data_IF_416205163866
#
_entry.id   IF_416205163866
#
_cell.length_a   1.000
_cell.length_b   1.000
_cell.length_c   1.000
_cell.angle_alpha   90.00
_cell.angle_beta   90.00
_cell.angle_gamma   90.00
#
_symmetry.space_group_name_H-M   'P 1'
#
loop_
_entity.id
_entity.type
_entity.pdbx_description
1 polymer ?
#
# COMPACT_ATOMS: atom_id res chain seq x y z
N UNK A 1 -18.52 28.27 6.25
CA UNK A 1 -18.33 29.40 7.67
C UNK A 1 -16.86 29.11 7.76
N UNK A 2 -15.71 29.87 8.22
CA UNK A 2 -14.64 29.68 8.90
C UNK A 2 -14.64 30.64 10.29
N UNK A 3 -14.15 29.79 11.37
CA UNK A 3 -13.89 31.02 12.06
C UNK A 3 -12.44 31.85 12.04
N UNK A 4 -12.83 32.65 12.94
CA UNK A 4 -11.51 33.82 12.85
C UNK A 4 -10.43 33.19 13.31
N UNK A 5 -9.41 33.26 12.45
CA UNK A 5 -7.90 32.41 12.86
C UNK A 5 -7.49 31.57 12.71
N UNK A 6 -8.68 30.93 11.81
CA UNK A 6 -8.61 28.90 11.46
C UNK A 6 -8.30 29.38 9.56
N UNK A 7 -7.77 28.31 8.91
CA UNK A 7 -7.59 28.48 7.54
C UNK A 7 -8.22 26.95 7.07
N UNK A 8 -8.78 26.57 6.10
CA UNK A 8 -8.93 25.58 5.07
C UNK A 8 -7.84 25.03 4.45
N UNK A 9 -7.28 23.48 4.46
CA UNK A 9 -6.36 23.08 3.85
C UNK A 9 -6.32 21.97 2.95
N UNK A 10 -6.57 21.99 1.75
CA UNK A 10 -7.52 21.08 0.45
C UNK A 10 -6.15 19.75 0.63
N UNK A 11 -5.60 19.08 1.29
CA UNK A 11 -4.51 18.10 1.30
C UNK A 11 -4.62 17.13 1.73
N UNK A 12 -4.58 16.02 1.40
CA UNK A 12 -4.74 14.51 1.54
C UNK A 12 -4.19 14.35 2.35
N UNK A 13 -4.81 13.52 3.12
CA UNK A 13 -3.99 12.71 4.51
C UNK A 13 -3.41 13.25 5.83
N UNK A 14 -3.50 14.87 5.56
CA UNK A 14 -3.34 15.52 6.33
C UNK A 14 -3.10 15.39 8.44
N UNK A 15 -4.15 14.78 8.18
CA UNK A 15 -4.49 14.18 9.54
C UNK A 15 -3.53 13.47 10.19
N UNK A 16 -3.20 12.61 10.12
CA UNK A 16 -2.30 11.73 9.82
C UNK A 16 -0.43 12.53 10.44
N UNK A 17 -0.23 13.59 9.26
CA UNK A 17 1.08 14.46 9.73
C UNK A 17 1.09 15.20 11.50
N UNK A 18 -0.56 16.25 11.14
CA UNK A 18 -1.27 16.60 12.49
C UNK A 18 -1.00 16.04 13.50
N UNK A 19 -1.52 14.72 13.56
CA UNK A 19 -1.54 14.35 14.75
C UNK A 19 0.10 13.33 15.14
N UNK A 20 1.18 13.71 14.34
CA UNK A 20 2.42 13.30 14.45
C UNK A 20 2.98 14.69 15.08
N UNK A 21 2.37 15.94 15.21
CA UNK A 21 2.86 16.70 15.37
C UNK A 21 2.35 17.45 16.97
N UNK A 22 1.14 16.88 17.06
CA UNK A 22 0.19 17.11 18.10
C UNK A 22 -0.62 18.48 18.13
N UNK A 23 -0.83 19.14 16.60
CA UNK A 23 -1.59 20.14 16.38
C UNK A 23 -3.07 19.88 15.69
N UNK A 24 -3.61 20.80 16.85
CA UNK A 24 -5.20 20.44 16.28
C UNK A 24 -5.54 20.65 14.78
N UNK A 25 -5.94 19.39 13.98
CA UNK A 25 -6.26 19.74 12.76
C UNK A 25 -8.13 18.43 12.73
N UNK A 26 -9.16 19.31 12.03
CA UNK A 26 -10.35 19.00 12.12
C UNK A 26 -10.97 18.75 10.72
N UNK A 27 -11.52 17.70 10.22
CA UNK A 27 -11.72 17.33 8.86
C UNK A 27 -13.07 18.19 8.74
N UNK A 28 -13.07 19.14 7.41
CA UNK A 28 -13.72 20.28 7.19
C UNK A 28 -14.92 19.50 6.79
N UNK A 29 -16.30 19.41 6.89
CA UNK A 29 -17.32 18.68 6.60
C UNK A 29 -17.89 19.89 5.11
N UNK A 30 -18.20 20.34 4.38
CA UNK A 30 -18.03 21.34 3.01
C UNK A 30 -19.63 21.06 2.29
N UNK A 31 -20.45 20.13 2.70
CA UNK A 31 -21.37 19.47 2.42
C UNK A 31 -22.01 18.20 2.48
N UNK A 32 -23.14 17.65 2.17
CA UNK A 32 -24.05 16.68 2.21
C UNK A 32 -24.27 15.77 0.94
N UNK A 33 -23.81 14.75 0.91
CA UNK A 33 -24.38 13.85 -0.80
C UNK A 33 -25.34 13.30 -0.16
N UNK A 34 -26.55 13.13 -0.85
CA UNK A 34 -27.73 12.00 -0.96
C UNK A 34 -27.73 11.20 -1.82
N UNK A 35 -27.16 9.96 -1.54
CA UNK A 35 -27.08 8.54 -2.43
C UNK A 35 -27.75 7.49 -1.51
N UNK A 36 -28.99 6.88 -2.38
CA UNK A 36 -29.17 5.79 -1.71
C UNK A 36 -29.99 5.91 -0.44
N UNK A 37 -31.26 6.88 -0.38
CA UNK A 37 -31.99 7.41 0.38
C UNK A 37 -31.32 8.02 1.85
N UNK A 38 -30.45 8.35 2.06
CA UNK A 38 -29.34 8.99 3.10
C UNK A 38 -28.58 9.93 2.80
N UNK A 39 -28.22 11.06 4.17
CA UNK A 39 -27.41 11.68 3.62
C UNK A 39 -26.53 11.34 3.90
N UNK A 40 -25.01 11.85 3.04
CA UNK A 40 -23.37 11.12 4.10
C UNK A 40 -22.99 12.83 3.78
N UNK A 41 -22.04 13.37 5.37
CA UNK A 41 -21.31 14.17 5.41
C UNK A 41 -19.59 14.16 4.09
N UNK A 42 -19.72 15.23 3.28
CA UNK A 42 -18.93 15.34 2.62
C UNK A 42 -17.45 16.34 3.05
N UNK A 43 -16.75 15.14 3.50
CA UNK A 43 -15.48 15.52 4.21
C UNK A 43 -14.33 16.60 2.85
N UNK A 44 -14.26 17.79 2.77
CA UNK A 44 -13.36 18.18 1.73
C UNK A 44 -12.13 19.68 2.47
N UNK A 45 -10.74 18.40 2.76
CA UNK A 45 -9.98 19.22 3.71
C UNK A 45 -10.19 19.42 4.81
N UNK A 46 -9.42 20.00 5.56
CA UNK A 46 -8.93 20.17 6.88
C UNK A 46 -8.99 21.42 7.28
N UNK A 47 -9.38 21.74 8.43
CA UNK A 47 -9.28 23.40 9.49
C UNK A 47 -8.50 23.20 10.26
N UNK A 48 -7.72 24.44 10.23
CA UNK A 48 -6.18 24.26 11.19
C UNK A 48 -5.79 25.74 11.39
N UNK A 49 -5.47 26.42 13.19
CA UNK A 49 -5.27 27.49 12.90
C UNK A 49 -4.26 28.16 12.28
N UNK A 50 -4.13 28.84 11.91
CA UNK A 50 -3.67 29.84 10.58
C UNK A 50 -1.74 29.64 11.20
N UNK A 51 -1.75 29.90 12.66
CA UNK A 51 -0.43 29.47 13.15
C UNK A 51 0.21 28.26 12.68
N UNK A 52 0.00 27.41 12.52
CA UNK A 52 0.49 26.02 12.47
C UNK A 52 0.23 25.75 10.94
N UNK A 53 -0.32 26.80 10.12
CA UNK A 53 -0.58 26.54 8.66
C UNK A 53 0.49 25.97 7.56
N UNK A 54 1.88 26.64 8.00
CA UNK A 54 3.31 26.51 7.61
C UNK A 54 3.77 25.57 7.58
N UNK A 55 4.12 24.70 9.25
CA UNK A 55 4.63 24.06 10.05
C UNK A 55 4.10 22.95 9.15
N UNK A 56 2.60 22.56 9.33
CA UNK A 56 1.74 21.50 9.17
C UNK A 56 1.80 21.40 7.66
N UNK A 57 1.99 22.13 6.72
CA UNK A 57 2.60 22.13 5.18
C UNK A 57 4.09 21.65 5.14
N UNK A 58 4.83 22.13 5.25
CA UNK A 58 6.49 21.65 5.41
C UNK A 58 6.33 20.46 5.62
N UNK A 59 5.67 20.05 7.08
CA UNK A 59 5.97 18.71 7.33
C UNK A 59 4.86 17.47 6.11
N UNK A 60 3.70 17.69 6.04
CA UNK A 60 3.02 16.59 5.13
C UNK A 60 4.03 16.99 3.72
N UNK A 61 4.52 18.17 3.29
CA UNK A 61 5.48 17.37 2.05
C UNK A 61 6.89 17.01 2.55
N UNK A 62 7.36 16.84 3.35
CA UNK A 62 8.30 15.75 4.13
C UNK A 62 7.71 14.40 4.33
N UNK A 63 6.53 14.20 4.34
CA UNK A 63 5.76 12.91 5.20
C UNK A 63 5.28 12.41 3.39
N UNK A 64 5.40 13.15 2.71
CA UNK A 64 4.73 12.98 1.30
C UNK A 64 5.79 12.27 0.24
N UNK A 65 6.84 12.91 0.80
CA UNK A 65 8.65 12.84 -0.13
C UNK A 65 8.69 11.17 0.50
N UNK A 66 8.54 11.04 2.02
CA UNK A 66 9.24 9.65 2.44
C UNK A 66 7.95 8.67 1.65
N UNK A 67 6.85 8.89 1.61
CA UNK A 67 5.87 7.63 1.47
C UNK A 67 6.06 7.66 -0.06
N UNK A 68 6.20 8.19 -0.94
CA UNK A 68 6.82 8.29 -2.35
C UNK A 68 7.99 7.34 -2.66
N UNK A 69 9.07 7.86 -1.59
CA UNK A 69 10.13 6.65 -1.84
C UNK A 69 10.13 5.90 -0.96
N UNK A 70 9.30 5.34 -0.36
CA UNK A 70 8.96 4.11 0.31
C UNK A 70 7.95 2.87 -0.59
N UNK A 71 7.22 3.89 -1.49
CA UNK A 71 6.18 3.17 -2.34
C UNK A 71 7.07 2.79 -3.37
N UNK A 72 7.99 3.39 -3.84
CA UNK A 72 9.27 3.36 -5.20
C UNK A 72 9.62 1.59 -4.28
N UNK A 73 10.39 2.22 -3.30
CA UNK A 73 11.17 0.69 -3.08
C UNK A 73 10.60 -0.26 -2.94
N UNK A 74 9.15 -0.04 -1.88
CA UNK A 74 8.10 -1.66 -1.97
C UNK A 74 7.55 -2.08 -3.68
N UNK A 75 7.64 -1.36 -4.66
CA UNK A 75 7.55 -1.72 -6.09
C UNK A 75 9.13 -2.78 -6.67
N UNK A 76 9.89 -1.95 -6.40
CA UNK A 76 11.03 -2.45 -7.03
C UNK A 76 10.89 -3.64 -6.10
N UNK A 77 11.18 -3.98 -4.93
CA UNK A 77 11.43 -5.07 -4.17
C UNK A 77 10.27 -6.30 -4.56
N UNK A 78 8.94 -5.73 -5.19
CA UNK A 78 7.77 -6.26 -5.49
C UNK A 78 8.13 -7.44 -6.91
N UNK A 79 8.94 -6.56 -7.76
CA UNK A 79 9.43 -6.48 -9.17
C UNK A 79 10.22 -7.71 -9.29
N UNK A 80 11.48 -7.26 -8.11
CA UNK A 80 12.56 -7.91 -8.07
C UNK A 80 11.98 -9.82 -7.43
N UNK A 81 11.66 -9.60 -6.30
CA UNK A 81 10.56 -10.86 -6.41
C UNK A 81 10.15 -11.75 -7.21
N UNK A 82 9.43 -11.13 -8.08
CA UNK A 82 8.35 -11.86 -9.15
C UNK A 82 9.84 -11.98 -10.55
N UNK A 83 10.57 -11.23 -10.29
CA UNK A 83 11.73 -11.61 -11.27
C UNK A 83 11.99 -12.95 -11.00
N UNK A 84 12.72 -12.92 -9.48
CA UNK A 84 13.61 -13.75 -9.38
C UNK A 84 12.32 -15.35 -9.19
N UNK A 85 11.24 -15.41 -8.95
CA UNK A 85 10.39 -16.43 -9.08
C UNK A 85 10.38 -17.08 -10.57
N UNK A 86 10.23 -15.88 -11.48
CA UNK A 86 10.15 -16.66 -12.67
C UNK A 86 11.33 -16.92 -13.42
N UNK A 87 12.53 -16.46 -12.80
CA UNK A 87 13.76 -17.32 -13.27
C UNK A 87 14.03 -18.93 -12.52
N UNK A 88 13.88 -18.86 -11.62
CA UNK A 88 13.87 -19.95 -10.41
C UNK A 88 12.59 -21.41 -11.18
N UNK A 89 11.19 -20.67 -11.78
CA UNK A 89 10.67 -21.47 -12.29
C UNK A 89 10.76 -21.92 -13.73
N UNK A 90 12.04 -20.99 -14.43
CA UNK A 90 12.49 -21.79 -15.62
C UNK A 90 13.68 -22.45 -15.51
N UNK A 91 14.63 -22.59 -14.69
CA UNK A 91 15.30 -23.41 -13.93
C UNK A 91 14.78 -24.07 -13.68
N UNK A 92 13.91 -24.34 -13.09
CA UNK A 92 13.19 -25.99 -12.59
C UNK A 92 12.57 -26.14 -13.53
N UNK A 93 12.09 -25.71 -14.64
CA UNK A 93 11.52 -26.37 -15.91
C UNK A 93 12.65 -26.96 -17.00
N UNK A 94 13.61 -26.45 -17.20
CA UNK A 94 14.91 -26.68 -17.50
C UNK A 94 15.12 -27.94 -16.87
N UNK A 95 15.56 -28.15 -15.59
CA UNK A 95 16.20 -29.27 -14.92
C UNK A 95 15.18 -30.27 -15.17
N UNK A 96 13.76 -30.39 -14.61
CA UNK A 96 12.98 -31.12 -15.02
C UNK A 96 12.74 -31.73 -16.23
N UNK A 97 13.19 -31.04 -17.34
CA UNK A 97 13.16 -31.01 -18.98
C UNK A 97 14.42 -32.38 -19.18
N UNK A 98 15.63 -32.04 -18.81
CA UNK A 98 16.64 -32.71 -18.78
C UNK A 98 16.81 -34.18 -17.89
N UNK A 99 16.14 -34.35 -16.84
CA UNK A 99 15.58 -35.20 -16.28
C UNK A 99 14.60 -36.16 -16.68
N UNK A 100 14.09 -35.88 -17.27
CA UNK A 100 12.28 -36.45 -17.45
C UNK A 100 11.98 -36.52 -18.79
N UNK A 101 12.52 -35.93 -19.90
CA UNK A 101 12.16 -35.77 -21.56
C UNK A 101 12.72 -37.27 -22.41
N UNK A 102 13.42 -37.48 -21.33
CA UNK A 102 14.27 -39.10 -22.06
C UNK A 102 12.86 -39.84 -22.04
N UNK A 103 12.43 -39.95 -20.33
CA UNK A 103 11.29 -40.99 -20.31
C UNK A 103 9.92 -40.63 -20.45
N UNK A 104 9.78 -39.33 -21.02
CA UNK A 104 8.37 -39.09 -21.67
C UNK A 104 7.79 -39.64 -22.68
N UNK A 105 8.97 -40.04 -23.80
CA UNK A 105 8.67 -40.19 -25.10
C UNK A 105 8.35 -42.07 -24.88
N UNK A 106 8.43 -42.46 -23.84
CA UNK A 106 8.25 -43.67 -23.08
C UNK A 106 7.17 -44.10 -22.38
N UNK A 107 6.71 -43.17 -21.82
CA UNK A 107 5.74 -42.89 -20.80
C UNK A 107 4.61 -41.88 -21.33
N UNK A 108 4.32 -41.69 -22.70
CA UNK A 108 3.19 -40.64 -22.87
C UNK A 108 1.84 -41.71 -22.82
N UNK A 109 1.74 -42.94 -22.16
CA UNK A 109 0.49 -43.73 -22.06
C UNK A 109 -0.62 -43.35 -21.17
N UNK A 110 0.09 -43.07 -19.56
CA UNK A 110 -0.57 -42.91 -18.36
C UNK A 110 -0.54 -41.89 -18.17
N UNK A 111 -1.75 -41.47 -17.59
CA UNK A 111 -2.15 -40.58 -16.16
C UNK A 111 -2.22 -38.53 -15.64
N UNK A 112 -2.67 -38.32 -16.22
CA UNK A 112 -3.76 -37.60 -14.91
C UNK A 112 -3.71 -37.32 -13.85
N UNK A 113 -3.19 -35.90 -13.32
CA UNK A 113 -3.93 -35.19 -11.72
C UNK A 113 -2.58 -35.64 -10.66
N UNK A 114 -2.85 -34.47 -10.12
CA UNK A 114 -2.60 -34.39 -8.76
C UNK A 114 -1.69 -33.34 -8.27
N UNK A 115 -1.78 -31.95 -7.80
CA UNK A 115 -1.72 -31.62 -6.30
C UNK A 115 -0.04 -31.01 -6.03
N UNK A 116 -0.21 -30.09 -5.35
CA UNK A 116 0.88 -29.77 -4.25
C UNK A 116 1.57 -28.59 -4.56
N UNK A 117 1.18 -27.13 -4.42
CA UNK A 117 1.97 -25.80 -3.79
C UNK A 117 1.18 -25.63 -2.73
N UNK A 118 2.60 -26.09 -2.00
CA UNK A 118 2.47 -25.98 -0.75
C UNK A 118 2.97 -24.31 -0.38
N UNK A 119 2.06 -23.39 0.25
CA UNK A 119 2.02 -22.11 0.60
C UNK A 119 3.18 -22.01 2.08
N UNK A 120 4.48 -21.44 2.14
CA UNK A 120 5.19 -21.25 2.81
C UNK A 120 4.84 -19.50 3.05
N UNK A 121 4.03 -19.53 4.67
CA UNK A 121 3.73 -18.19 5.17
C UNK A 121 5.09 -17.75 6.10
N UNK A 122 5.89 -16.76 5.11
CA UNK A 122 6.40 -16.02 6.76
C UNK A 122 5.75 -15.09 7.21
N UNK A 123 6.24 -15.32 8.40
CA UNK A 123 5.49 -15.04 9.34
C UNK A 123 6.53 -13.88 10.03
N UNK A 124 6.69 -12.68 9.50
CA UNK A 124 7.73 -11.18 9.77
C UNK A 124 6.98 -10.71 11.48
N UNK A 125 7.21 -10.87 12.51
CA UNK A 125 7.27 -10.56 14.27
C UNK A 125 8.01 -9.62 14.32
N UNK A 126 6.69 -8.47 14.06
CA UNK A 126 7.13 -7.05 13.84
C UNK A 126 6.93 -6.22 15.92
N UNK A 127 8.49 -6.41 16.58
CA UNK A 127 8.22 -5.92 18.20
C UNK A 127 7.48 -4.74 18.18
N UNK A 128 6.84 -4.16 19.29
CA UNK A 128 6.10 -3.22 19.88
C UNK A 128 7.10 -2.61 20.97
N UNK A 129 8.02 -1.29 20.63
CA UNK A 129 8.05 -0.79 21.85
C UNK A 129 7.39 0.33 22.48
N UNK A 130 7.13 -0.18 23.92
CA UNK A 130 6.46 0.44 24.88
C UNK A 130 6.38 1.86 25.54
#
# INVERSE_FOLDING_TARGET
>A
MMPIGCVQLKLPNLHRVARKLDIDCVPAVTGFDFHGGYSHPVTEGYVVCEEHKEVLVAAWENEEAEREKKEKEKREKRVLGNWKLMVKGLLIKQRLKERYSVKNEAAGATMERGDGFSSDEDEDGGEQPA
#
